data_IF_124998536860
#
_entry.id   IF_124998536860
#
_cell.length_a   1.000
_cell.length_b   1.000
_cell.length_c   1.000
_cell.angle_alpha   90.00
_cell.angle_beta   90.00
_cell.angle_gamma   90.00
#
_symmetry.space_group_name_H-M   'P 1'
#
loop_
_entity.id
_entity.type
_entity.pdbx_description
1 polymer ?
#
# COMPACT_ATOMS: atom_id res chain seq x y z
N UNK A 1 26.70 -2.32 -12.95
CA UNK A 1 25.43 -2.39 -14.15
C UNK A 1 24.70 -4.21 -13.77
N UNK A 2 23.65 -3.98 -12.33
CA UNK A 2 23.14 -5.56 -12.70
C UNK A 2 22.17 -5.52 -13.86
N UNK A 3 22.81 -6.50 -14.86
CA UNK A 3 22.13 -7.13 -15.86
C UNK A 3 20.49 -7.29 -15.92
N UNK A 4 19.59 -6.83 -15.61
CA UNK A 4 17.72 -6.68 -15.23
C UNK A 4 17.97 -8.31 -15.81
N UNK A 5 17.60 -9.34 -15.37
CA UNK A 5 17.57 -10.74 -15.57
C UNK A 5 16.30 -10.90 -16.21
N UNK A 6 15.88 -10.67 -17.32
CA UNK A 6 14.69 -10.72 -17.66
C UNK A 6 13.93 -12.57 -17.55
N UNK A 7 12.73 -12.53 -16.90
CA UNK A 7 12.33 -13.46 -16.52
C UNK A 7 11.27 -14.00 -17.95
N UNK A 8 11.44 -15.52 -18.59
CA UNK A 8 10.48 -16.02 -19.12
C UNK A 8 8.82 -16.11 -18.53
N UNK A 9 8.58 -16.24 -19.70
CA UNK A 9 6.65 -16.47 -19.32
C UNK A 9 6.40 -17.26 -18.38
N UNK A 10 6.95 -18.73 -18.34
CA UNK A 10 7.00 -19.80 -17.05
C UNK A 10 7.33 -19.29 -15.98
N UNK A 11 8.63 -18.33 -15.92
CA UNK A 11 9.24 -18.25 -14.55
C UNK A 11 7.79 -16.72 -14.11
N UNK A 12 7.54 -16.27 -14.95
CA UNK A 12 6.52 -15.13 -14.36
C UNK A 12 5.57 -15.95 -14.03
N UNK A 13 4.71 -16.62 -14.55
CA UNK A 13 3.11 -17.65 -14.34
C UNK A 13 4.25 -18.46 -12.53
N UNK A 14 4.87 -18.95 -12.36
CA UNK A 14 5.38 -19.70 -11.44
C UNK A 14 5.57 -18.28 -10.08
N UNK A 15 5.76 -17.51 -10.60
CA UNK A 15 6.08 -16.57 -9.40
C UNK A 15 4.53 -15.88 -9.30
N UNK A 16 3.59 -15.39 -10.13
CA UNK A 16 2.00 -15.51 -9.47
C UNK A 16 1.50 -16.76 -9.25
N UNK A 17 1.63 -17.73 -9.24
CA UNK A 17 1.26 -19.07 -8.81
C UNK A 17 1.78 -19.05 -7.35
N UNK A 18 3.06 -18.51 -6.70
CA UNK A 18 3.70 -18.49 -5.22
C UNK A 18 2.93 -17.71 -5.01
N UNK A 19 2.39 -16.24 -5.45
CA UNK A 19 1.60 -14.66 -4.78
C UNK A 19 0.63 -15.26 -4.34
N UNK A 20 -0.18 -16.12 -5.68
CA UNK A 20 -1.85 -16.17 -5.43
C UNK A 20 -1.71 -17.37 -4.27
N UNK A 21 -1.04 -18.15 -3.88
CA UNK A 21 -1.09 -19.28 -2.88
C UNK A 21 -0.58 -18.41 -1.15
N UNK A 22 0.11 -17.78 -1.35
CA UNK A 22 0.03 -16.89 -0.24
C UNK A 22 -1.10 -15.51 0.20
N UNK A 23 -1.56 -15.99 -0.84
CA UNK A 23 -2.62 -14.88 -0.79
C UNK A 23 -3.86 -15.57 -0.54
N UNK A 24 -3.79 -17.17 -0.26
CA UNK A 24 -4.51 -18.05 0.19
C UNK A 24 -5.60 -18.75 -0.67
N UNK A 25 -5.87 -18.44 -2.01
CA UNK A 25 -6.51 -19.17 -3.03
C UNK A 25 -5.61 -20.54 -3.05
N UNK A 26 -6.57 -21.38 -2.30
CA UNK A 26 -5.60 -22.92 -2.54
C UNK A 26 -7.16 -23.42 -2.92
N UNK A 27 -7.68 -23.29 -4.51
CA UNK A 27 -8.32 -24.01 -5.02
C UNK A 27 -7.58 -24.65 -6.20
N UNK A 28 -7.00 -25.93 -5.49
CA UNK A 28 -6.52 -27.56 -6.24
C UNK A 28 -8.21 -27.90 -6.65
N UNK A 29 -8.46 -27.31 -8.25
CA UNK A 29 -9.93 -27.42 -8.42
C UNK A 29 -9.78 -27.41 -9.73
N UNK A 30 -11.23 -27.66 -10.25
CA UNK A 30 -11.20 -27.44 -12.19
C UNK A 30 -11.54 -26.20 -12.45
N UNK A 31 -10.91 -25.37 -11.69
CA UNK A 31 -11.38 -23.50 -11.81
C UNK A 31 -9.89 -23.00 -12.42
N UNK A 32 -8.51 -24.46 -12.32
CA UNK A 32 -7.29 -23.86 -12.64
C UNK A 32 -7.25 -23.45 -14.71
N UNK A 33 -7.99 -24.22 -15.24
CA UNK A 33 -8.24 -23.60 -16.80
C UNK A 33 -9.16 -22.44 -17.00
N UNK A 34 -10.21 -22.17 -16.44
CA UNK A 34 -10.90 -21.27 -16.51
C UNK A 34 -9.62 -19.99 -15.64
N UNK A 35 -8.85 -19.95 -14.52
CA UNK A 35 -8.20 -18.96 -14.37
C UNK A 35 -6.94 -18.63 -15.19
N UNK A 36 -6.44 -19.78 -15.68
CA UNK A 36 -5.37 -19.73 -17.11
C UNK A 36 -6.16 -18.70 -18.08
N UNK A 37 -7.21 -19.00 -18.68
CA UNK A 37 -7.95 -18.15 -19.83
C UNK A 37 -8.61 -17.15 -19.52
N UNK A 38 -8.81 -16.73 -18.09
CA UNK A 38 -9.02 -15.12 -17.99
C UNK A 38 -7.79 -14.64 -17.38
N UNK A 39 -6.46 -15.10 -17.45
CA UNK A 39 -5.37 -14.65 -17.29
C UNK A 39 -4.75 -14.23 -18.44
N UNK A 40 -4.66 -15.15 -19.53
CA UNK A 40 -4.44 -14.91 -20.73
C UNK A 40 -5.12 -13.82 -21.96
N UNK A 41 -6.32 -13.57 -21.32
CA UNK A 41 -7.69 -12.78 -21.58
C UNK A 41 -6.96 -11.84 -21.58
N UNK A 42 -6.93 -11.23 -20.06
CA UNK A 42 -6.63 -9.78 -19.41
C UNK A 42 -5.35 -9.93 -19.61
N UNK A 43 -4.41 -10.36 -19.94
CA UNK A 43 -2.93 -9.97 -20.48
C UNK A 43 -2.90 -9.63 -21.92
N UNK A 44 -3.73 -10.00 -22.93
CA UNK A 44 -3.99 -9.90 -23.93
C UNK A 44 -4.19 -8.03 -23.99
N UNK A 45 -5.03 -7.65 -23.11
CA UNK A 45 -6.05 -6.72 -23.16
C UNK A 45 -4.77 -5.64 -22.43
N UNK A 46 -4.22 -6.00 -21.38
CA UNK A 46 -3.26 -5.39 -21.10
C UNK A 46 -1.53 -4.89 -21.64
N UNK A 47 -1.37 -5.94 -22.25
CA UNK A 47 -0.07 -5.57 -22.66
C UNK A 47 0.19 -4.61 -23.73
N UNK A 48 -0.85 -3.87 -24.51
CA UNK A 48 -0.57 -2.70 -25.61
C UNK A 48 -0.65 -1.40 -24.54
N UNK A 49 -1.38 -1.51 -23.58
CA UNK A 49 -1.47 -0.53 -22.37
C UNK A 49 -0.13 0.11 -21.59
N UNK A 50 0.20 -1.50 -21.15
CA UNK A 50 1.36 -1.73 -20.45
C UNK A 50 2.80 -1.56 -21.23
N UNK A 51 3.09 -1.75 -22.46
CA UNK A 51 4.12 -1.67 -23.50
C UNK A 51 3.91 -0.21 -23.95
N UNK A 52 2.92 0.64 -23.81
CA UNK A 52 3.05 2.33 -24.13
C UNK A 52 3.08 2.77 -23.19
N UNK A 53 3.06 2.89 -21.26
CA UNK A 53 3.74 3.25 -20.56
C UNK A 53 5.06 2.88 -20.13
N UNK A 54 5.54 1.96 -20.74
CA UNK A 54 7.22 1.51 -20.63
C UNK A 54 7.94 2.53 -21.64
N UNK A 55 7.10 2.32 -22.68
CA UNK A 55 7.83 3.38 -23.94
C UNK A 55 8.10 4.68 -23.68
N UNK A 56 6.92 5.45 -22.85
CA UNK A 56 6.61 6.71 -22.14
C UNK A 56 7.90 7.03 -21.00
N UNK A 57 7.81 5.97 -20.75
CA UNK A 57 8.98 6.31 -19.56
C UNK A 57 10.69 6.28 -19.68
N UNK A 58 10.67 5.60 -21.25
CA UNK A 58 12.14 5.75 -21.68
C UNK A 58 12.68 4.62 -22.22
N UNK A 59 12.16 3.30 -22.27
CA UNK A 59 13.06 2.02 -22.41
C UNK A 59 12.92 2.16 -24.03
N UNK A 60 13.55 1.40 -24.51
CA UNK A 60 13.79 1.61 -26.37
C UNK A 60 12.95 0.50 -26.66
N UNK A 61 12.37 0.66 -27.81
CA UNK A 61 11.04 -0.26 -28.24
C UNK A 61 11.28 -1.66 -28.44
N UNK A 62 13.09 -1.46 -29.37
CA UNK A 62 13.90 -2.80 -29.47
C UNK A 62 13.89 -4.20 -28.08
N UNK A 63 13.56 -3.23 -27.15
CA UNK A 63 14.14 -3.69 -25.55
C UNK A 63 12.94 -4.72 -25.52
N UNK A 64 11.81 -3.53 -25.38
CA UNK A 64 10.65 -4.26 -24.85
C UNK A 64 9.92 -4.90 -25.95
N UNK A 65 10.12 -4.92 -27.01
CA UNK A 65 9.29 -5.71 -27.97
C UNK A 65 9.77 -7.32 -28.05
N UNK A 66 11.59 -7.13 -27.58
CA UNK A 66 11.90 -8.56 -27.41
C UNK A 66 11.63 -9.16 -25.94
N UNK A 67 10.62 -8.76 -24.69
CA UNK A 67 10.50 -9.12 -23.60
C UNK A 67 9.07 -9.71 -23.61
N UNK A 68 9.11 -10.84 -23.11
CA UNK A 68 8.14 -11.80 -22.71
C UNK A 68 6.56 -11.04 -22.22
N UNK A 69 5.47 -11.04 -22.99
CA UNK A 69 4.32 -10.10 -23.08
C UNK A 69 3.96 -9.92 -21.26
N UNK A 70 4.23 -10.59 -20.31
CA UNK A 70 3.48 -11.24 -18.86
C UNK A 70 4.85 -10.77 -18.03
N UNK A 71 5.94 -10.58 -18.58
CA UNK A 71 6.83 -9.57 -18.04
C UNK A 71 6.83 -7.79 -17.97
N UNK A 72 6.27 -7.80 -19.37
CA UNK A 72 6.25 -6.56 -19.80
C UNK A 72 4.90 -6.04 -18.90
N UNK A 73 3.81 -6.80 -18.80
CA UNK A 73 3.16 -5.97 -17.64
C UNK A 73 3.41 -6.11 -16.38
N UNK A 74 4.03 -7.28 -15.99
CA UNK A 74 4.28 -6.91 -14.47
C UNK A 74 5.14 -6.02 -14.31
N UNK A 75 6.57 -6.08 -15.19
CA UNK A 75 7.28 -4.97 -15.03
C UNK A 75 6.35 -2.89 -14.76
N UNK A 76 5.39 -3.30 -15.53
CA UNK A 76 4.25 -1.87 -15.72
C UNK A 76 3.56 -1.64 -14.33
N UNK A 77 3.03 -2.82 -14.01
CA UNK A 77 2.39 -2.97 -12.77
C UNK A 77 3.01 -3.12 -11.67
N UNK A 78 4.52 -3.29 -11.64
CA UNK A 78 5.13 -2.80 -10.44
C UNK A 78 6.01 -1.62 -10.48
N UNK A 79 6.37 -1.18 -11.66
CA UNK A 79 6.79 0.49 -11.39
C UNK A 79 5.00 1.83 -10.94
N UNK A 80 3.94 1.18 -11.49
CA UNK A 80 2.94 1.72 -10.46
C UNK A 80 2.75 1.55 -9.18
N UNK A 81 3.10 0.48 -8.76
CA UNK A 81 3.02 0.32 -7.31
C UNK A 81 4.16 1.05 -7.14
N UNK A 82 5.21 1.06 -6.91
CA UNK A 82 6.34 1.89 -6.52
C UNK A 82 6.34 3.05 -6.52
N UNK A 83 5.54 3.89 -7.76
CA UNK A 83 4.90 5.48 -8.22
C UNK A 83 3.64 5.79 -6.55
N UNK A 84 2.83 4.29 -6.36
CA UNK A 84 1.76 4.66 -5.20
C UNK A 84 2.61 4.74 -3.84
N UNK A 85 3.39 3.77 -3.73
CA UNK A 85 3.86 3.21 -2.12
C UNK A 85 5.22 4.54 -2.08
N UNK A 86 5.47 5.14 -3.02
CA UNK A 86 6.42 5.94 -2.37
C UNK A 86 5.61 7.16 -2.36
N UNK A 87 4.62 7.88 -3.15
CA UNK A 87 3.16 8.67 -2.83
C UNK A 87 2.79 8.49 -1.26
N UNK A 88 2.56 7.09 -0.64
CA UNK A 88 1.88 6.74 0.71
C UNK A 88 2.86 6.99 1.22
N UNK A 89 4.19 6.84 1.08
CA UNK A 89 5.33 6.47 2.25
C UNK A 89 5.77 7.67 2.72
N UNK A 90 5.82 8.55 1.73
CA UNK A 90 6.59 10.08 2.37
C UNK A 90 5.53 10.51 3.17
N UNK A 91 3.96 10.44 3.26
CA UNK A 91 3.64 10.43 4.45
C UNK A 91 3.19 9.90 5.78
N UNK A 92 4.00 8.75 5.92
CA UNK A 92 4.18 8.13 6.86
C UNK A 92 5.24 8.82 7.77
N UNK A 93 6.18 9.92 7.66
CA UNK A 93 6.70 10.46 8.67
C UNK A 93 6.67 11.94 9.14
N UNK A 94 5.37 12.03 8.35
CA UNK A 94 4.71 13.33 9.05
C UNK A 94 3.49 13.14 9.88
N UNK A 95 2.77 13.68 11.19
CA UNK A 95 2.27 13.52 11.62
C UNK A 95 0.78 13.36 11.47
N UNK A 96 0.07 12.16 11.99
CA UNK A 96 -1.27 11.76 11.38
C UNK A 96 -2.45 12.88 10.98
N UNK A 97 -2.05 13.77 12.29
CA UNK A 97 -3.25 14.86 11.74
C UNK A 97 -2.64 15.81 10.12
N UNK A 98 -2.01 16.14 10.11
CA UNK A 98 -1.20 16.99 8.66
C UNK A 98 -1.07 15.84 7.43
N UNK A 99 -0.71 14.55 7.92
CA UNK A 99 -1.30 13.65 6.66
C UNK A 99 -2.07 13.03 6.26
N UNK A 100 -3.26 13.53 6.89
CA UNK A 100 -5.04 12.19 6.70
C UNK A 100 -5.63 12.59 5.91
N UNK A 101 -5.38 14.19 5.12
CA UNK A 101 -6.19 14.50 3.74
C UNK A 101 -5.32 13.65 2.57
N UNK A 102 -4.11 13.63 2.87
CA UNK A 102 -3.27 13.33 1.75
C UNK A 102 -3.32 11.84 1.42
N UNK A 103 -3.38 11.12 2.78
CA UNK A 103 -3.60 9.38 2.98
C UNK A 103 -5.13 9.06 2.78
N UNK A 104 -5.97 9.85 2.92
CA UNK A 104 -6.97 9.73 1.91
C UNK A 104 -7.28 9.73 0.81
N UNK A 105 -6.46 10.73 0.05
CA UNK A 105 -6.74 11.05 -1.56
C UNK A 105 -5.65 9.52 -1.86
N UNK A 106 -4.62 9.62 -1.46
CA UNK A 106 -4.01 8.28 -2.19
C UNK A 106 -4.81 6.67 -1.85
N UNK A 107 -5.52 6.98 -0.66
CA UNK A 107 -6.60 5.76 -0.83
C UNK A 107 -7.80 5.56 -1.80
N UNK A 108 -8.62 6.84 -2.38
CA UNK A 108 -9.27 7.04 -3.07
C UNK A 108 -8.94 6.57 -4.53
N UNK A 109 -7.31 7.27 -5.30
CA UNK A 109 -6.51 6.82 -6.09
C UNK A 109 -6.66 5.36 -6.05
N UNK A 110 -6.49 4.73 -5.42
CA UNK A 110 -6.02 3.16 -5.21
C UNK A 110 -7.07 2.75 -5.48
N UNK A 111 -8.31 2.93 -4.55
CA UNK A 111 -9.65 2.37 -5.33
C UNK A 111 -10.21 2.85 -6.40
N UNK A 112 -9.87 3.97 -7.06
CA UNK A 112 -9.88 3.86 -8.33
C UNK A 112 -9.45 2.88 -9.29
N UNK A 113 -7.91 3.11 -8.90
CA UNK A 113 -6.95 1.27 -9.64
C UNK A 113 -7.58 0.00 -9.51
N UNK A 114 -8.15 -0.27 -8.63
CA UNK A 114 -9.07 -1.23 -7.87
C UNK A 114 -10.01 -1.38 -9.01
N UNK A 115 -11.11 -0.83 -9.28
CA UNK A 115 -12.36 -0.56 -10.10
C UNK A 115 -12.30 -0.99 -11.30
N UNK A 116 -11.02 -0.18 -11.87
CA UNK A 116 -11.04 -0.15 -13.06
C UNK A 116 -9.82 -1.37 -13.72
N UNK A 117 -9.59 -2.08 -12.64
CA UNK A 117 -8.59 -3.44 -12.94
C UNK A 117 -10.05 -4.80 -12.38
N UNK A 118 -10.72 -4.56 -12.99
CA UNK A 118 -12.24 -5.31 -13.08
C UNK A 118 -11.87 -6.88 -13.50
N UNK A 119 -11.08 -6.69 -14.44
CA UNK A 119 -10.79 -8.19 -15.44
C UNK A 119 -9.93 -9.20 -15.24
N UNK A 120 -10.10 -9.09 -13.44
CA UNK A 120 -9.96 -10.60 -12.54
C UNK A 120 -7.80 -10.52 -12.41
N UNK A 121 -7.03 -10.08 -13.41
CA UNK A 121 -5.76 -9.71 -13.14
C UNK A 121 -5.51 -8.38 -12.44
N UNK A 122 -5.90 -9.07 -10.88
CA UNK A 122 -5.50 -7.82 -9.89
C UNK A 122 -3.94 -7.31 -9.39
N UNK A 123 -3.31 -6.20 -9.82
CA UNK A 123 -2.35 -5.81 -9.67
C UNK A 123 -1.88 -6.63 -7.98
N UNK A 124 -1.05 -7.84 -7.92
CA UNK A 124 -1.54 -8.26 -6.58
C UNK A 124 -0.01 -7.56 -6.00
N UNK A 125 0.71 -6.42 -5.93
CA UNK A 125 1.31 -5.77 -5.43
C UNK A 125 0.32 -4.44 -4.54
N UNK A 126 -0.63 -4.11 -5.48
CA UNK A 126 -1.45 -3.40 -4.69
C UNK A 126 -2.60 -4.38 -3.11
N UNK A 127 -2.45 -4.90 -3.55
CA UNK A 127 -2.96 -5.93 -2.20
C UNK A 127 -2.32 -5.68 -0.77
N UNK A 128 -0.93 -4.94 -0.94
CA UNK A 128 -0.36 -5.13 0.81
C UNK A 128 -0.42 -3.22 1.04
N UNK A 129 -1.22 -2.38 0.12
CA UNK A 129 -1.00 -1.22 0.87
C UNK A 129 -2.25 -0.88 1.74
N UNK A 130 -3.63 -1.56 1.58
CA UNK A 130 -4.83 -1.25 2.44
C UNK A 130 -4.14 -1.70 3.80
N UNK A 131 -3.78 -2.38 4.05
CA UNK A 131 -2.99 -2.83 5.31
C UNK A 131 -1.84 -2.15 6.07
N UNK A 132 -1.24 -1.30 5.20
CA UNK A 132 -0.08 -0.29 5.75
C UNK A 132 -1.36 1.25 6.40
N UNK A 133 -1.70 1.47 5.85
CA UNK A 133 -2.90 2.42 5.91
C UNK A 133 -3.94 2.23 7.43
N UNK A 134 -4.27 1.27 7.52
CA UNK A 134 -5.22 0.68 8.58
C UNK A 134 -4.03 0.94 9.91
N UNK A 135 -2.86 0.33 9.68
CA UNK A 135 -1.66 0.05 10.51
C UNK A 135 -1.86 1.57 10.88
N UNK A 136 -1.12 2.91 10.11
CA UNK A 136 -1.29 3.98 10.45
C UNK A 136 -2.09 4.31 11.14
N UNK A 137 -3.44 4.38 10.99
CA UNK A 137 -4.48 4.70 11.63
C UNK A 137 -4.50 4.45 13.11
N UNK A 138 -4.38 3.02 13.05
CA UNK A 138 -4.37 2.34 14.46
C UNK A 138 -3.14 3.03 15.05
N UNK A 139 -1.65 2.69 14.91
CA UNK A 139 -0.77 3.77 15.45
C UNK A 139 -1.67 5.47 15.81
N UNK A 140 -2.24 5.84 15.07
CA UNK A 140 -2.16 6.83 15.78
C UNK A 140 -3.14 7.54 16.59
N UNK A 141 -4.18 6.43 16.53
CA UNK A 141 -5.34 6.01 17.59
C UNK A 141 -4.55 5.50 18.88
N UNK A 142 -3.89 4.97 19.02
CA UNK A 142 -3.36 4.47 20.14
C UNK A 142 -1.98 5.71 20.63
N UNK A 143 -1.67 6.44 20.16
CA UNK A 143 -0.81 7.72 20.21
C UNK A 143 -1.84 8.36 20.94
N UNK A 144 -3.08 8.98 20.39
CA UNK A 144 -3.69 9.37 21.00
C UNK A 144 -4.57 8.94 21.85
N UNK A 145 -4.76 7.79 22.44
CA UNK A 145 -5.10 7.18 23.78
C UNK A 145 -4.18 7.02 25.02
N UNK A 146 -2.72 6.84 24.16
CA UNK A 146 -2.21 7.08 25.37
C UNK A 146 -1.75 8.95 26.18
N UNK A 147 -1.49 9.73 24.89
CA UNK A 147 -1.41 11.09 25.68
C UNK A 147 -2.95 11.27 26.64
N UNK A 148 -4.27 10.95 26.32
CA UNK A 148 -5.53 10.99 26.78
C UNK A 148 -4.91 10.59 28.62
N UNK A 149 -4.05 9.42 28.07
CA UNK A 149 -4.27 8.28 29.74
C UNK A 149 -3.17 9.58 30.40
N UNK A 150 -1.69 10.37 29.37
CA UNK A 150 -0.94 11.07 30.20
C UNK A 150 -1.68 12.67 31.24
N UNK A 151 -2.43 12.55 30.16
CA UNK A 151 -2.97 14.01 30.46
C UNK A 151 -3.82 13.98 32.17
N UNK A 152 -4.74 12.76 32.05
CA UNK A 152 -5.61 12.25 33.09
C UNK A 152 -4.30 11.89 34.47
N UNK A 153 -3.05 10.76 34.26
CA UNK A 153 -2.12 11.34 34.92
C UNK A 153 -2.17 12.37 35.57
N UNK A 154 -1.58 13.46 35.02
CA UNK A 154 -0.88 14.37 35.25
C UNK A 154 -1.78 15.44 35.72
N UNK A 155 -3.80 14.96 36.05
CA UNK A 155 -4.38 15.96 36.21
C UNK A 155 -4.58 15.40 37.86
N UNK A 156 -4.64 13.80 37.80
CA UNK A 156 -4.36 13.12 39.19
C UNK A 156 -3.23 13.64 40.67
N UNK A 157 -2.13 13.71 39.85
CA UNK A 157 -0.88 14.28 40.26
C UNK A 157 -1.37 15.78 40.84
N UNK A 158 -1.65 16.39 40.07
CA UNK A 158 -1.59 17.89 40.25
C UNK A 158 -2.47 17.86 41.21
N UNK A 159 -4.42 16.96 41.55
CA UNK A 159 -5.05 17.49 42.29
C UNK A 159 -4.31 16.62 43.83
N UNK A 160 -3.98 15.57 43.48
CA UNK A 160 -3.15 15.32 45.11
C UNK A 160 -1.99 16.31 45.29
N UNK A 161 -1.30 16.92 45.23
CA UNK A 161 -0.39 18.29 45.41
C UNK A 161 -1.22 19.91 46.17
N UNK A 162 -2.48 19.77 45.41
CA UNK A 162 -3.13 20.72 45.63
C UNK A 162 -4.59 20.78 46.70
N UNK A 163 -4.57 19.28 47.20
CA UNK A 163 -5.66 19.32 47.93
C UNK A 163 -6.67 19.00 47.04
N UNK A 164 -6.77 18.27 46.36
CA UNK A 164 -7.80 17.87 45.44
C UNK A 164 -8.67 18.56 44.62
N UNK A 165 -8.16 20.10 44.40
CA UNK A 165 -8.20 20.99 43.50
C UNK A 165 -8.04 20.67 42.28
N UNK A 166 -9.02 20.90 41.02
CA UNK A 166 -8.35 20.47 39.60
C UNK A 166 -7.95 22.17 38.99
N UNK A 167 -6.96 21.23 38.35
CA UNK A 167 -6.02 22.26 37.57
C UNK A 167 -7.32 23.32 36.62
N UNK A 168 -7.58 24.55 36.25
CA UNK A 168 -8.35 25.21 35.22
C UNK A 168 -8.04 24.90 33.89
N UNK A 169 -6.27 24.72 33.33
CA UNK A 169 -5.83 24.50 32.38
C UNK A 169 -4.81 23.56 32.13
N UNK A 170 -4.57 22.56 31.44
CA UNK A 170 -3.17 21.77 31.23
C UNK A 170 -1.85 22.52 31.21
N UNK A 171 -1.69 23.77 31.02
CA UNK A 171 -0.80 24.41 31.04
C UNK A 171 -0.33 24.71 32.77
N UNK A 172 -1.04 24.49 33.47
CA UNK A 172 -0.64 24.43 34.55
C UNK A 172 0.14 23.30 35.59
N UNK A 173 0.23 22.31 34.51
CA UNK A 173 0.65 21.22 35.36
C UNK A 173 2.18 20.97 34.85
N UNK A 174 3.01 21.56 36.04
CA UNK A 174 4.32 21.80 35.12
C UNK A 174 5.45 20.44 35.69
N UNK A 175 5.00 19.74 36.67
CA UNK A 175 5.29 18.64 36.87
C UNK A 175 5.85 17.15 36.24
N UNK A 176 4.59 17.37 35.23
CA UNK A 176 4.80 16.35 33.89
C UNK A 176 4.79 16.47 32.79
N UNK A 177 5.42 16.75 31.80
CA UNK A 177 4.99 16.65 30.41
C UNK A 177 3.97 16.32 29.79
N UNK A 178 3.17 17.40 29.43
CA UNK A 178 1.59 16.70 29.13
C UNK A 178 1.69 17.17 27.67
N UNK A 179 1.51 16.20 26.71
CA UNK A 179 1.61 15.97 25.33
C UNK A 179 0.58 17.52 25.09
#
# INVERSE_FOLDING_TARGET
TLEEKVLSNEQVLDLWRRAAMLLGDNEEGSGWWLGKTVMIAGAMKRYPQAKARLLEQGHATERVEAWPALYVILLDQHQQFRAMRDRFFKWTHVPYTQARSRLKQADEEMSQLWRLDGDGLTNPFLTFLPATQRIRFLDARLARDIAILRCIEAIRMYAADHGGKLPKSLAEITAVPVP
#
